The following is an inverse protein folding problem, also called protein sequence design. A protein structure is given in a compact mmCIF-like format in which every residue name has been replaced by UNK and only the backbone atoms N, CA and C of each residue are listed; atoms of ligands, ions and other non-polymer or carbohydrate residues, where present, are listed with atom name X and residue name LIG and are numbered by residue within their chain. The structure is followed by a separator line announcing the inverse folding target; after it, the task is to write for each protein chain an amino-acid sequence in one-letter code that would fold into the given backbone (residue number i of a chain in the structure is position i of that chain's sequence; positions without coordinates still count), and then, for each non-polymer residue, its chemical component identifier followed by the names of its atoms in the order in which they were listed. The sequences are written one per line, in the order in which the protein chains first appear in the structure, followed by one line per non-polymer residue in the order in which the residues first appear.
data_IF_349049180476
#
_entry.id   IF_349049180476
#
_cell.length_a   1.000
_cell.length_b   1.000
_cell.length_c   1.000
_cell.angle_alpha   90.00
_cell.angle_beta   90.00
_cell.angle_gamma   90.00
#
_symmetry.space_group_name_H-M   'P 1'
#
loop_
_entity.id
_entity.type
_entity.pdbx_description
1 polymer ?
#
# COMPACT_ATOMS: atom_id res chain seq x y z
N UNK A 1 -9.57 -26.80 12.64
CA UNK A 1 -9.86 -25.59 13.31
C UNK A 1 -11.38 -26.24 13.02
N UNK A 2 -12.32 -26.31 13.78
CA UNK A 2 -13.85 -26.21 13.29
C UNK A 2 -14.86 -25.22 13.24
N UNK A 3 -15.48 -24.44 12.49
CA UNK A 3 -16.56 -23.96 13.07
C UNK A 3 -18.08 -24.32 12.87
N UNK A 4 -18.23 -24.06 14.09
CA UNK A 4 -19.93 -24.06 14.63
C UNK A 4 -20.63 -25.24 14.58
N UNK A 5 -20.67 -26.11 13.72
CA UNK A 5 -21.12 -27.42 13.09
C UNK A 5 -20.36 -28.36 12.79
N UNK A 6 -19.51 -28.35 13.54
CA UNK A 6 -17.92 -29.45 13.44
C UNK A 6 -17.82 -30.32 12.06
N UNK A 7 -18.17 -29.39 10.65
CA UNK A 7 -16.99 -29.27 9.58
C UNK A 7 -15.91 -29.32 9.25
N UNK A 8 -15.04 -30.01 8.62
CA UNK A 8 -13.83 -29.63 8.60
C UNK A 8 -13.78 -28.01 7.74
N UNK A 9 -12.82 -26.88 8.39
CA UNK A 9 -13.00 -25.98 7.77
C UNK A 9 -12.11 -26.22 6.31
N UNK A 10 -12.96 -26.61 5.41
CA UNK A 10 -12.37 -25.79 4.56
C UNK A 10 -11.81 -24.49 3.81
N UNK A 11 -10.97 -24.24 3.14
CA UNK A 11 -10.32 -23.00 3.06
C UNK A 11 -11.08 -22.47 1.84
N UNK A 12 -11.81 -21.53 2.11
CA UNK A 12 -13.22 -20.91 1.44
C UNK A 12 -11.94 -20.14 0.30
N UNK A 13 -10.92 -20.42 0.41
CA UNK A 13 -10.29 -19.51 -1.14
C UNK A 13 -10.11 -20.69 -1.90
N UNK A 14 -9.76 -22.26 -1.41
CA UNK A 14 -9.97 -23.52 -2.65
C UNK A 14 -11.31 -22.76 -3.71
N UNK A 15 -12.69 -22.33 -3.15
CA UNK A 15 -13.93 -21.99 -4.39
C UNK A 15 -13.42 -20.66 -4.22
N UNK A 16 -12.72 -19.57 -3.88
CA UNK A 16 -13.12 -18.19 -3.77
C UNK A 16 -12.63 -17.24 -5.06
N UNK A 17 -13.67 -16.99 -5.32
CA UNK A 17 -13.32 -16.16 -6.87
C UNK A 17 -12.25 -15.41 -7.18
N UNK A 18 -11.34 -15.08 -5.57
CA UNK A 18 -10.03 -14.23 -5.85
C UNK A 18 -9.40 -15.24 -6.44
N UNK A 19 -9.29 -16.63 -6.46
CA UNK A 19 -8.54 -17.51 -7.57
C UNK A 19 -9.01 -17.55 -8.99
N UNK A 20 -10.40 -17.38 -8.93
CA UNK A 20 -11.04 -17.65 -10.17
C UNK A 20 -11.63 -16.88 -10.98
N UNK A 21 -12.12 -15.80 -10.49
CA UNK A 21 -12.77 -15.06 -11.08
C UNK A 21 -12.84 -13.75 -10.78
N UNK A 22 -12.00 -13.11 -9.54
CA UNK A 22 -11.92 -11.90 -8.97
C UNK A 22 -10.65 -10.80 -9.78
N UNK A 23 -11.44 -9.96 -10.30
CA UNK A 23 -10.22 -9.30 -11.08
C UNK A 23 -9.54 -7.90 -11.13
N UNK A 24 -9.69 -7.49 -9.40
CA UNK A 24 -9.38 -6.20 -9.03
C UNK A 24 -7.91 -6.34 -8.10
N UNK A 25 -6.44 -6.43 -8.93
CA UNK A 25 -5.53 -6.57 -8.08
C UNK A 25 -5.32 -5.83 -6.77
N UNK A 26 -5.87 -4.61 -6.20
CA UNK A 26 -6.20 -3.92 -5.43
C UNK A 26 -6.37 -4.93 -4.16
N UNK A 27 -7.69 -5.32 -4.33
CA UNK A 27 -8.83 -5.90 -3.61
C UNK A 27 -7.71 -7.31 -3.31
N UNK A 28 -7.09 -7.87 -4.49
CA UNK A 28 -6.28 -9.31 -3.99
C UNK A 28 -4.90 -8.71 -3.28
N UNK A 29 -4.06 -7.98 -3.90
CA UNK A 29 -3.07 -7.59 -2.57
C UNK A 29 -3.66 -7.40 -1.49
N UNK A 30 -4.33 -6.69 -0.94
CA UNK A 30 -4.95 -7.07 0.54
C UNK A 30 -5.64 -8.10 1.27
N UNK A 31 -6.06 -9.07 0.16
CA UNK A 31 -6.15 -10.88 0.57
C UNK A 31 -5.09 -11.21 0.50
N UNK A 32 -4.07 -10.94 -0.04
CA UNK A 32 -2.62 -11.43 0.31
C UNK A 32 -1.75 -11.43 1.59
N UNK A 33 -2.40 -9.99 2.00
CA UNK A 33 -1.58 -9.36 3.24
C UNK A 33 -1.93 -9.94 4.47
N UNK A 34 -3.50 -9.71 4.15
CA UNK A 34 -4.11 -10.53 5.49
C UNK A 34 -3.98 -12.19 5.10
N UNK A 35 -4.12 -12.64 4.59
CA UNK A 35 -3.77 -14.00 4.64
C UNK A 35 -2.43 -14.50 4.89
N UNK A 36 -1.65 -13.79 4.75
CA UNK A 36 0.03 -14.02 4.66
C UNK A 36 0.40 -13.53 6.26
N UNK A 37 -0.49 -12.84 6.68
CA UNK A 37 -0.36 -12.45 8.54
C UNK A 37 -1.19 -13.83 9.34
N UNK A 38 -1.93 -14.49 8.81
CA UNK A 38 -2.92 -15.12 9.21
C UNK A 38 -2.02 -16.38 9.06
N UNK A 39 -1.03 -16.94 8.40
CA UNK A 39 -0.40 -17.86 7.47
C UNK A 39 -1.24 -18.77 7.03
N UNK A 40 -1.83 -18.01 5.77
CA UNK A 40 -2.42 -18.49 4.67
C UNK A 40 -1.45 -18.85 3.63
N UNK A 41 -1.71 -20.22 2.67
CA UNK A 41 -0.69 -20.45 1.57
C UNK A 41 -1.63 -19.56 0.55
N UNK A 42 -0.78 -18.25 0.52
CA UNK A 42 -1.23 -17.59 -0.44
C UNK A 42 -0.61 -17.05 -2.50
N UNK A 43 0.41 -18.24 -2.34
CA UNK A 43 1.19 -18.63 -3.32
C UNK A 43 0.26 -18.77 -4.71
N UNK A 44 -1.16 -19.39 -4.67
CA UNK A 44 -1.93 -19.38 -5.79
C UNK A 44 -2.30 -17.63 -6.73
N UNK A 45 -2.75 -16.68 -5.26
CA UNK A 45 -3.11 -15.12 -5.80
C UNK A 45 -1.72 -14.49 -6.00
N UNK A 46 -0.51 -14.69 -5.33
CA UNK A 46 0.71 -14.19 -5.26
C UNK A 46 1.24 -14.61 -7.16
N UNK A 47 1.02 -15.59 -7.69
CA UNK A 47 1.53 -15.98 -9.18
C UNK A 47 0.02 -15.18 -10.19
N UNK A 48 -1.19 -15.12 -9.74
CA UNK A 48 -1.79 -14.46 -10.68
C UNK A 48 -1.52 -12.90 -10.88
N UNK A 49 -1.41 -12.04 -9.27
CA UNK A 49 -0.61 -10.65 -9.22
C UNK A 49 0.57 -10.71 -10.12
N UNK A 50 1.60 -11.20 -9.78
CA UNK A 50 2.62 -11.23 -11.33
C UNK A 50 2.58 -11.72 -12.63
N UNK A 51 1.14 -12.13 -12.82
CA UNK A 51 0.48 -12.34 -14.10
C UNK A 51 0.04 -10.99 -14.88
N UNK A 52 -0.27 -10.27 -13.97
CA UNK A 52 -1.07 -8.96 -13.82
C UNK A 52 -0.56 -7.81 -13.86
N UNK A 53 0.69 -8.14 -13.71
CA UNK A 53 1.74 -6.37 -13.51
C UNK A 53 1.58 -6.11 -14.70
N UNK A 54 1.71 -4.84 -14.82
CA UNK A 54 1.71 -3.87 -16.13
C UNK A 54 3.52 -3.60 -16.88
N UNK A 55 3.28 -3.32 -17.80
CA UNK A 55 4.49 -3.09 -18.26
C UNK A 55 5.31 -1.99 -18.01
N UNK A 56 4.40 -0.67 -17.17
CA UNK A 56 5.17 0.22 -16.67
C UNK A 56 5.19 -0.10 -15.32
N UNK A 57 5.86 -1.38 -14.60
CA UNK A 57 6.06 -1.81 -13.70
C UNK A 57 4.85 -2.21 -12.31
N UNK A 58 3.89 -1.08 -12.24
CA UNK A 58 2.57 -1.41 -11.17
C UNK A 58 1.38 -2.64 -11.52
N UNK A 59 0.58 -1.70 -11.51
CA UNK A 59 -1.24 -2.61 -11.25
C UNK A 59 -2.41 -1.55 -11.80
N UNK A 60 -3.06 -1.70 -12.42
CA UNK A 60 -4.36 -1.10 -12.22
C UNK A 60 -5.76 -2.07 -13.16
N UNK A 61 -6.78 -1.61 -11.60
CA UNK A 61 -8.16 -2.27 -11.38
C UNK A 61 -8.82 -2.33 -12.79
N UNK A 62 -8.89 -1.32 -13.53
CA UNK A 62 -9.55 -1.06 -14.78
C UNK A 62 -8.58 -1.34 -16.10
N UNK A 63 -8.33 -2.71 -16.01
CA UNK A 63 -7.85 -3.20 -17.10
C UNK A 63 -8.60 -3.78 -17.94
N UNK A 64 -9.20 -4.14 -17.22
CA UNK A 64 -10.81 -5.31 -18.28
C UNK A 64 -11.42 -3.86 -18.91
N UNK A 65 -10.91 -2.82 -18.21
CA UNK A 65 -11.93 -1.54 -18.77
C UNK A 65 -11.02 -0.89 -19.60
N UNK A 66 -9.77 -1.55 -20.29
CA UNK A 66 -8.87 -0.84 -21.42
C UNK A 66 -7.72 0.28 -20.48
N UNK A 67 -7.79 -0.25 -19.26
CA UNK A 67 -6.40 0.85 -18.71
C UNK A 67 -5.29 0.11 -18.90
N UNK A 68 -4.15 0.70 -19.80
CA UNK A 68 -2.85 0.03 -20.05
C UNK A 68 -1.31 0.89 -19.40
N UNK A 69 -2.08 1.24 -18.46
CA UNK A 69 -1.03 2.34 -17.51
C UNK A 69 -1.62 1.94 -15.81
N UNK A 70 -0.01 1.97 -14.74
CA UNK A 70 -0.57 1.24 -13.66
C UNK A 70 -1.20 2.86 -13.11
N UNK A 71 -1.63 2.36 -11.98
CA UNK A 71 -2.79 3.43 -10.71
C UNK A 71 -1.84 3.17 -9.40
N UNK A 72 -1.46 4.28 -8.92
CA UNK A 72 -1.30 4.45 -7.48
C UNK A 72 -2.20 3.53 -6.58
N UNK A 73 -2.92 3.79 -6.21
CA UNK A 73 -3.84 2.54 -5.38
C UNK A 73 -3.89 1.52 -5.81
N UNK A 74 -4.25 0.95 -6.83
CA UNK A 74 -3.96 -0.43 -7.27
C UNK A 74 -2.21 -0.76 -6.78
N UNK A 75 -1.79 -0.05 -7.23
CA UNK A 75 -0.06 -0.50 -7.09
C UNK A 75 0.03 -0.31 -5.75
N UNK A 76 0.24 0.15 -4.53
CA UNK A 76 -0.06 0.23 -3.51
C UNK A 76 -0.22 -0.76 -3.06
N UNK A 77 -1.41 -1.18 -2.69
CA UNK A 77 -2.42 -2.57 -1.97
C UNK A 77 -1.71 -3.35 -2.84
N UNK A 78 -0.88 -3.98 -3.98
CA UNK A 78 -0.70 -4.85 -4.37
C UNK A 78 1.17 -5.31 -3.66
N UNK A 79 1.80 -3.72 -3.50
CA UNK A 79 3.01 -3.77 -3.22
C UNK A 79 3.26 -4.32 -1.53
N UNK A 80 2.43 -4.03 -0.91
CA UNK A 80 1.87 -4.04 0.74
C UNK A 80 1.81 -5.64 0.73
N UNK A 81 0.48 -6.06 -0.22
CA UNK A 81 0.72 -7.49 -0.08
C UNK A 81 2.07 -8.57 -0.36
N UNK A 82 2.42 -8.13 -1.45
CA UNK A 82 3.94 -8.71 -1.75
C UNK A 82 4.55 -9.32 -0.87
N UNK A 83 5.22 -7.62 -0.31
CA UNK A 83 5.96 -7.04 0.70
C UNK A 83 5.60 -8.26 2.52
N UNK A 84 4.30 -8.61 2.57
CA UNK A 84 3.63 -9.56 3.89
C UNK A 84 4.00 -10.33 3.51
N UNK A 85 3.70 -11.06 2.08
CA UNK A 85 4.24 -12.84 1.46
C UNK A 85 5.20 -12.73 1.98
N UNK A 86 6.90 -11.84 1.05
CA UNK A 86 7.92 -11.84 1.28
C UNK A 86 8.11 -12.38 2.74
N UNK A 87 7.94 -11.57 3.27
CA UNK A 87 8.19 -11.78 5.13
C UNK A 87 7.44 -12.56 5.71
N UNK A 88 6.67 -13.26 5.66
CA UNK A 88 5.75 -14.18 6.00
C UNK A 88 6.49 -16.37 5.49
N UNK A 89 6.51 -15.95 3.96
CA UNK A 89 7.21 -17.42 3.15
C UNK A 89 8.71 -16.88 2.87
N UNK A 90 9.33 -15.88 3.12
CA UNK A 90 11.08 -15.75 2.64
C UNK A 90 10.70 -15.74 1.21
N UNK A 91 11.20 -14.76 0.45
CA UNK A 91 10.43 -14.32 -0.78
C UNK A 91 11.37 -14.66 -1.50
N UNK A 92 10.59 -14.69 -3.16
CA UNK A 92 11.33 -15.18 -4.53
C UNK A 92 11.86 -14.29 -4.68
N UNK A 93 13.01 -14.97 -5.68
CA UNK A 93 13.56 -13.70 -6.73
C UNK A 93 12.51 -13.26 -7.75
N UNK A 94 11.00 -13.68 -8.01
CA UNK A 94 10.72 -13.02 -9.06
C UNK A 94 9.73 -11.86 -8.19
N UNK A 95 8.77 -12.48 -6.98
CA UNK A 95 8.07 -11.33 -6.19
C UNK A 95 8.78 -10.34 -5.89
N UNK A 96 10.38 -10.35 -4.99
CA UNK A 96 11.26 -9.34 -5.13
C UNK A 96 11.10 -8.32 -6.50
N UNK A 97 11.57 -9.03 -7.57
CA UNK A 97 11.68 -8.47 -8.60
C UNK A 97 10.46 -7.16 -9.27
N UNK A 98 9.08 -7.94 -9.10
CA UNK A 98 7.92 -7.26 -9.49
C UNK A 98 7.68 -6.36 -8.28
N UNK A 99 8.28 -6.43 -7.15
CA UNK A 99 7.61 -5.27 -6.05
C UNK A 99 8.74 -3.98 -5.95
N UNK A 100 9.81 -4.56 -6.65
CA UNK A 100 10.90 -3.16 -6.93
C UNK A 100 10.32 -2.78 -8.53
N UNK A 101 10.33 -3.28 -9.41
CA UNK A 101 9.42 -2.77 -10.08
C UNK A 101 7.99 -1.74 -10.12
N UNK A 102 7.46 -2.12 -9.52
CA UNK A 102 6.15 -1.41 -8.95
C UNK A 102 6.58 -0.35 -7.68
N UNK A 103 7.96 -0.38 -6.99
CA UNK A 103 8.54 0.77 -6.36
C UNK A 103 9.12 1.68 -7.31
N UNK A 104 9.53 1.32 -8.22
CA UNK A 104 10.16 2.16 -9.22
C UNK A 104 9.00 2.82 -10.24
N UNK A 105 8.01 2.28 -10.12
CA UNK A 105 6.75 2.76 -10.98
C UNK A 105 6.32 4.46 -10.05
N UNK A 106 6.59 3.86 -8.37
CA UNK A 106 6.19 5.22 -7.71
C UNK A 106 6.87 6.10 -7.40
N UNK A 107 8.45 5.51 -7.37
CA UNK A 107 9.81 6.72 -7.39
C UNK A 107 10.00 7.70 -8.74
N UNK A 108 9.17 7.10 -9.22
CA UNK A 108 9.66 8.02 -10.82
C UNK A 108 8.25 8.98 -11.02
N UNK A 109 7.85 8.58 -10.32
CA UNK A 109 6.55 9.90 -10.66
C UNK A 109 6.41 10.54 -8.88
N UNK A 110 7.70 10.39 -8.34
CA UNK A 110 8.09 11.37 -6.82
C UNK A 110 6.60 10.62 -5.74
N UNK A 111 6.30 9.55 -6.02
CA UNK A 111 5.17 9.54 -5.32
C UNK A 111 3.82 10.36 -5.24
N UNK A 112 3.55 11.30 -6.32
CA UNK A 112 2.40 12.28 -6.81
C UNK A 112 2.11 12.87 -7.50
N UNK A 113 3.67 12.30 -8.41
CA UNK A 113 4.18 13.63 -10.19
C UNK A 113 3.26 12.47 -11.28
N UNK A 114 2.88 13.60 -12.36
CA UNK A 114 2.73 12.97 -13.45
C UNK A 114 4.45 12.88 -14.08
N UNK A 115 4.83 11.70 -14.38
CA UNK A 115 5.72 11.71 -15.51
C UNK A 115 5.89 12.70 -16.37
N UNK A 116 4.83 12.90 -16.86
CA UNK A 116 5.27 13.18 -18.66
C UNK A 116 5.33 15.38 -18.41
N UNK A 117 4.41 15.70 -17.03
CA UNK A 117 4.24 17.55 -16.71
C UNK A 117 4.86 17.56 -15.43
N UNK A 118 5.32 16.66 -14.75
CA UNK A 118 5.81 16.98 -12.62
C UNK A 118 4.25 17.61 -12.28
N UNK A 119 3.22 17.88 -12.99
CA UNK A 119 2.52 18.27 -12.31
C UNK A 119 1.95 17.30 -11.12
N UNK A 120 1.06 17.98 -10.19
CA UNK A 120 0.65 16.55 -9.09
C UNK A 120 -0.34 16.07 -9.62
N UNK A 121 -0.92 14.96 -9.22
CA UNK A 121 -1.86 13.36 -10.03
C UNK A 121 -2.80 14.37 -9.17
N UNK A 122 -3.52 13.61 -8.04
CA UNK A 122 -4.55 14.20 -7.55
C UNK A 122 -4.22 15.10 -5.93
N UNK A 123 -4.41 15.89 -5.57
CA UNK A 123 -4.55 16.63 -4.41
C UNK A 123 -4.59 16.30 -3.27
N UNK A 124 -6.17 15.75 -3.27
CA UNK A 124 -6.10 14.27 -2.12
C UNK A 124 -5.07 13.51 -1.75
N UNK A 125 -3.84 12.92 -2.55
CA UNK A 125 -3.17 12.07 -2.00
C UNK A 125 -1.95 12.75 -1.04
N UNK A 126 -1.92 14.06 -1.26
CA UNK A 126 -1.30 15.10 0.05
C UNK A 126 -2.33 15.30 1.31
N UNK A 127 -2.82 14.63 1.52
CA UNK A 127 -3.75 14.28 2.97
C UNK A 127 -3.84 13.46 3.36
N UNK A 128 -3.04 13.73 4.55
CA UNK A 128 -2.93 12.33 5.49
C UNK A 128 -4.17 11.37 6.38
N UNK A 129 -4.30 10.45 5.46
CA UNK A 129 -5.64 9.65 6.37
C UNK A 129 -5.25 8.28 7.25
N UNK A 130 -6.14 8.15 8.29
CA UNK A 130 -6.31 6.78 8.74
C UNK A 130 -7.59 6.63 9.56
N UNK A 131 -7.67 5.02 9.00
CA UNK A 131 -7.13 3.94 8.49
C UNK A 131 -6.84 5.02 7.12
N UNK A 132 -6.14 3.86 5.95
CA UNK A 132 -5.97 4.36 5.28
C UNK A 132 -6.90 3.39 3.95
N UNK A 133 -7.39 2.41 4.17
CA UNK A 133 -7.88 1.35 3.69
C UNK A 133 -7.20 0.73 2.67
N UNK A 134 -8.08 1.11 0.91
CA UNK A 134 -7.41 0.58 0.20
C UNK A 134 -6.91 2.22 -1.30
N UNK A 135 -7.18 3.08 0.06
CA UNK A 135 -6.35 4.65 -0.89
C UNK A 135 -4.93 5.03 -0.65
N UNK A 136 -5.04 5.67 -1.46
CA UNK A 136 -3.57 5.81 -1.41
C UNK A 136 -3.38 7.15 -0.33
N UNK A 137 -2.16 8.05 -0.13
CA UNK A 137 -1.99 8.99 0.51
C UNK A 137 -0.23 8.88 -0.10
N UNK A 138 0.40 10.50 0.14
CA UNK A 138 2.24 10.30 0.20
C UNK A 138 2.85 10.05 0.81
N UNK A 139 2.01 9.67 2.28
CA UNK A 139 2.74 9.21 3.71
C UNK A 139 2.59 7.76 3.58
N UNK A 140 1.79 6.91 2.82
CA UNK A 140 1.51 5.38 2.87
C UNK A 140 2.60 5.20 1.67
N UNK A 141 2.93 6.34 0.87
CA UNK A 141 3.65 5.18 -0.09
C UNK A 141 5.09 5.30 0.44
N UNK A 142 5.57 6.65 1.20
CA UNK A 142 7.10 6.32 2.14
C UNK A 142 7.02 5.60 3.10
N UNK A 143 5.71 5.37 3.66
CA UNK A 143 5.84 4.31 4.57
C UNK A 143 5.93 2.87 3.94
N UNK A 144 5.81 2.38 2.72
CA UNK A 144 5.80 1.52 2.13
C UNK A 144 7.38 1.34 1.66
N UNK A 145 7.90 2.31 1.33
CA UNK A 145 9.44 2.25 0.83
C UNK A 145 10.52 2.10 1.84
N UNK A 146 9.99 2.64 2.91
CA UNK A 146 11.10 2.64 4.58
C UNK A 146 10.71 0.99 4.61
N UNK A 147 9.43 0.25 4.61
CA UNK A 147 8.59 -0.87 5.30
C UNK A 147 9.77 -2.45 4.46
N UNK A 148 9.69 -1.74 3.08
CA UNK A 148 10.46 -2.83 1.83
C UNK A 148 12.10 -2.68 2.08
N UNK A 149 12.61 -1.87 2.65
CA UNK A 149 13.88 -1.52 3.16
C UNK A 149 14.30 -0.47 1.52
N UNK A 150 13.97 -0.12 1.02
CA UNK A 150 14.42 0.93 -0.08
C UNK A 150 15.48 1.91 0.56
N UNK A 151 16.54 2.29 -0.20
CA UNK A 151 16.91 3.08 0.15
C UNK A 151 16.79 4.72 -0.12
N UNK A 152 16.20 5.61 0.97
CA UNK A 152 15.97 6.82 -0.02
C UNK A 152 16.91 7.93 -0.36
N UNK A 153 16.78 8.07 -1.52
CA UNK A 153 17.16 9.76 -2.13
C UNK A 153 16.31 10.55 -2.54
N UNK A 154 17.12 11.62 -3.40
CA UNK A 154 16.29 12.40 -3.99
C UNK A 154 14.85 12.02 -4.35
N UNK A 155 14.69 11.25 -5.39
CA UNK A 155 12.83 11.07 -5.56
C UNK A 155 11.92 11.25 -4.85
N UNK A 156 12.34 10.98 -3.41
CA UNK A 156 11.24 10.90 -2.36
C UNK A 156 11.56 12.32 -1.75
N UNK A 157 12.95 13.03 -1.75
CA UNK A 157 12.82 13.75 -0.73
C UNK A 157 11.93 15.05 -1.26
N UNK A 158 10.83 15.40 -2.08
CA UNK A 158 9.83 16.56 -2.10
C UNK A 158 8.46 15.58 -1.20
N UNK A 159 8.41 14.20 -1.59
CA UNK A 159 7.26 14.36 -0.59
C UNK A 159 7.93 14.26 1.08
N UNK A 160 9.09 13.79 1.03
CA UNK A 160 9.38 14.09 2.78
C UNK A 160 9.31 15.17 3.28
N UNK A 161 9.75 16.57 2.56
CA UNK A 161 9.18 17.34 2.69
C UNK A 161 7.92 18.03 3.07
N UNK A 162 6.94 17.04 2.58
CA UNK A 162 5.33 17.75 2.55
C UNK A 162 5.14 17.24 3.95
N UNK A 163 5.79 15.83 4.13
CA UNK A 163 5.81 15.47 5.36
C UNK A 163 6.08 16.28 6.71
N UNK A 164 7.01 16.72 6.85
CA UNK A 164 8.07 17.66 7.34
C UNK A 164 7.02 18.44 7.63
N UNK A 165 6.86 19.25 6.56
CA UNK A 165 5.86 20.74 6.19
C UNK A 165 4.39 20.54 7.14
N UNK A 166 3.90 19.35 7.83
CA UNK A 166 2.79 19.12 8.34
C UNK A 166 2.77 19.58 9.43
N UNK A 167 4.35 19.05 10.36
CA UNK A 167 4.29 18.67 11.49
C UNK A 167 3.78 20.53 12.62
N UNK A 168 2.41 20.08 13.61
CA UNK A 168 2.48 21.04 14.86
C UNK A 168 3.30 21.53 15.40
N UNK A 169 3.26 22.12 15.65
CA UNK A 169 4.09 22.94 17.06
C UNK A 169 4.44 21.82 18.21
N UNK A 170 3.68 21.15 18.60
CA UNK A 170 3.47 20.01 19.65
C UNK A 170 4.43 18.57 18.56
N UNK A 171 4.78 18.97 17.71
CA UNK A 171 5.42 17.78 16.98
C UNK A 171 4.53 16.56 16.58
N UNK A 172 3.25 16.89 16.11
CA UNK A 172 2.53 15.66 15.83
C UNK A 172 1.76 16.10 14.25
N UNK A 173 0.99 15.04 13.64
CA UNK A 173 0.67 15.00 12.43
C UNK A 173 -0.99 15.43 12.62
N UNK A 174 -1.65 16.19 11.87
CA UNK A 174 -3.34 15.98 11.51
C UNK A 174 -3.29 14.64 11.15
N UNK A 175 -4.99 13.96 11.18
CA UNK A 175 -5.54 13.32 10.52
C UNK A 175 -6.69 15.03 9.75
N UNK A 176 -5.94 14.49 8.31
CA UNK A 176 -6.63 15.41 7.24
C UNK A 176 -7.61 15.05 6.56
N UNK A 177 -7.74 13.73 6.44
CA UNK A 177 -8.93 13.06 5.50
C UNK A 177 -9.37 11.73 6.40
N UNK A 178 -10.82 11.72 6.86
CA UNK A 178 -11.70 10.36 7.10
C UNK A 178 -12.32 9.61 5.69
N UNK A 179 -11.87 8.62 5.18
CA UNK A 179 -12.02 7.85 4.37
C UNK A 179 -13.51 7.51 4.75
N UNK A 180 -14.38 7.31 4.25
CA UNK A 180 -15.84 6.65 4.29
C UNK A 180 -15.54 5.35 4.35
N UNK A 181 -16.40 5.06 5.77
CA UNK A 181 -15.99 3.24 6.00
C UNK A 181 -16.91 3.12 7.61
N UNK A 182 -16.97 1.73 8.09
CA UNK A 182 -17.80 1.58 9.48
C UNK A 182 -16.37 1.01 10.29
N UNK A 183 -15.47 1.97 10.94
CA UNK A 183 -15.03 1.07 11.73
C UNK A 183 -15.42 0.54 13.22
N UNK A 184 -15.30 -0.61 13.61
CA UNK A 184 -16.03 -1.64 14.84
C UNK A 184 -15.29 -0.51 15.92
N UNK A 185 -14.67 -0.01 15.72
CA UNK A 185 -13.44 0.49 16.63
C UNK A 185 -13.39 2.10 16.56
N UNK A 186 -13.36 3.43 17.18
CA UNK A 186 -12.97 4.24 17.50
C UNK A 186 -11.30 4.59 17.30
N UNK A 187 -10.34 5.06 16.75
CA UNK A 187 -9.16 4.45 16.39
C UNK A 187 -8.49 6.27 16.55
N UNK A 188 -9.01 6.91 15.94
CA UNK A 188 -8.91 8.57 15.98
C UNK A 188 -10.16 10.00 16.77
N UNK A 189 -9.05 10.46 16.83
CA UNK A 189 -10.50 11.89 17.58
C UNK A 189 -10.92 12.71 16.45
N UNK A 190 -10.88 12.06 15.20
CA UNK A 190 -11.45 12.98 14.21
C UNK A 190 -10.87 14.30 13.05
N UNK A 191 -11.29 14.26 12.23
CA UNK A 191 -10.75 15.40 10.98
C UNK A 191 -10.54 16.43 11.64
N UNK A 192 -8.97 17.06 11.21
CA UNK A 192 -8.65 18.35 11.55
C UNK A 192 -7.74 17.93 12.85
N UNK A 193 -7.68 17.06 13.67
CA UNK A 193 -7.16 16.94 15.20
C UNK A 193 -5.75 16.02 14.92
N UNK A 194 -4.88 16.10 15.74
CA UNK A 194 -4.09 15.73 16.27
C UNK A 194 -4.15 13.71 15.76
N UNK A 195 -4.03 13.02 14.96
CA UNK A 195 -3.30 11.95 14.74
C UNK A 195 -2.49 11.27 15.47
N UNK A 196 -2.55 10.26 16.34
CA UNK A 196 -1.77 9.31 16.94
C UNK A 196 -0.92 8.61 16.28
N UNK A 197 -1.41 8.07 14.77
CA UNK A 197 -1.27 7.13 14.29
C UNK A 197 -0.34 7.71 12.27
N UNK A 198 -0.94 9.13 12.28
CA UNK A 198 -0.30 9.85 11.32
C UNK A 198 0.91 9.96 11.96
N UNK A 199 1.57 10.57 13.21
CA UNK A 199 1.84 11.37 13.83
C UNK A 199 3.24 10.11 13.68
N UNK A 200 3.43 8.72 14.27
CA UNK A 200 4.05 7.75 14.70
C UNK A 200 4.54 7.56 13.05
N UNK A 201 3.65 7.36 11.97
CA UNK A 201 3.83 6.91 10.79
C UNK A 201 5.05 7.92 10.24
N UNK A 202 4.76 9.69 10.22
CA UNK A 202 5.39 10.10 9.55
C UNK A 202 6.55 10.40 10.44
N UNK A 203 6.83 10.23 11.93
CA UNK A 203 8.11 10.26 12.74
C UNK A 203 9.05 9.00 11.74
N UNK A 204 8.42 7.74 11.96
CA UNK A 204 9.36 7.09 11.16
C UNK A 204 10.04 6.92 9.87
N UNK A 205 9.37 7.08 9.11
CA UNK A 205 9.12 7.92 7.61
C UNK A 205 10.31 8.76 7.91
N UNK A 206 10.32 9.71 8.93
CA UNK A 206 11.56 10.65 8.76
C UNK A 206 12.68 10.35 9.30
N UNK A 207 12.70 9.53 10.36
CA UNK A 207 13.50 9.05 10.94
C UNK A 207 14.75 8.19 10.19
N UNK A 208 13.73 7.37 8.99
CA UNK A 208 14.55 6.68 7.55
C UNK A 208 14.75 7.36 6.64
N UNK A 209 14.28 8.50 7.02
CA UNK A 209 15.25 9.29 5.73
C UNK A 209 16.37 10.01 6.25
N UNK A 210 16.22 10.59 7.35
CA UNK A 210 17.49 10.89 8.17
C UNK A 210 18.64 9.58 8.27
N UNK A 211 18.42 8.89 8.21
CA UNK A 211 19.87 7.70 8.18
C UNK A 211 20.26 7.57 6.99
N UNK A 212 19.71 8.10 5.82
CA UNK A 212 20.21 8.10 4.63
C UNK A 212 21.38 8.76 3.93
N UNK A 213 21.60 10.14 4.72
CA UNK A 213 22.66 11.04 5.23
C UNK A 213 23.50 11.16 6.14
#
# INVERSE_FOLDING_TARGET
MTWGDGAPFVAPWATNPFFAGEVEPCINGNVVATGAYFGVDMAPLVERLLGEQLRDGGWNCEVENGATVSSFGTTINVLEGLLEHERAVGGSLEVAAARRRGEEYLLERSLFRRKSSGEVIDPSWLRFSFPTWYFYDVLRGLEHLRDAGVKPDDLVAEAVAIVEGKRDPDGRWPLENVHAGASHVEMEAGEGQPSRWNTLRALRVLDWFAQAG
#
